data_IF_250398837439
#
_entry.id   IF_250398837439
#
_cell.length_a   1.000
_cell.length_b   1.000
_cell.length_c   1.000
_cell.angle_alpha   90.00
_cell.angle_beta   90.00
_cell.angle_gamma   90.00
#
_symmetry.space_group_name_H-M   'P 1'
#
loop_
_entity.id
_entity.type
_entity.pdbx_description
1 polymer ?
#
# COMPACT_ATOMS: atom_id res chain seq x y z
N UNK A 1 -1.07 16.35 3.25
CA UNK A 1 0.22 15.48 3.95
C UNK A 1 1.25 15.52 3.07
N UNK A 2 1.42 15.71 1.90
CA UNK A 2 2.90 16.29 0.98
C UNK A 2 3.42 15.35 0.45
N UNK A 3 3.17 13.92 -0.24
CA UNK A 3 3.23 13.02 -0.49
C UNK A 3 3.14 13.21 -2.30
N UNK A 4 4.12 12.31 -2.58
CA UNK A 4 3.95 12.51 -3.62
C UNK A 4 3.54 10.61 -4.28
N UNK A 5 2.51 10.74 -5.21
CA UNK A 5 2.42 9.39 -5.04
C UNK A 5 2.27 8.81 -6.75
N UNK A 6 2.57 7.42 -6.38
CA UNK A 6 2.70 6.58 -7.75
C UNK A 6 1.17 5.90 -7.59
N UNK A 7 1.04 5.37 -8.95
CA UNK A 7 0.22 4.13 -9.42
C UNK A 7 0.84 3.78 -10.57
N UNK A 8 0.24 2.20 -11.02
CA UNK A 8 0.64 1.79 -12.10
C UNK A 8 0.49 2.12 -13.54
N UNK A 9 1.05 2.00 -14.47
CA UNK A 9 0.79 3.26 -15.79
C UNK A 9 -0.40 2.90 -16.24
N UNK A 10 -0.74 1.07 -16.47
CA UNK A 10 -2.10 0.59 -16.65
C UNK A 10 -3.32 1.23 -16.04
N UNK A 11 -3.14 1.40 -15.24
CA UNK A 11 -4.30 2.34 -13.73
C UNK A 11 -4.68 3.94 -14.17
N UNK A 12 -3.04 4.27 -14.47
CA UNK A 12 -3.30 5.77 -13.80
C UNK A 12 -4.08 6.56 -14.59
N UNK A 13 -4.39 6.58 -16.32
CA UNK A 13 -5.41 7.54 -16.76
C UNK A 13 -6.59 6.96 -15.84
N UNK A 14 -7.37 5.74 -15.14
CA UNK A 14 -8.39 5.25 -15.25
C UNK A 14 -8.19 6.72 -13.06
N UNK A 15 -7.60 6.26 -12.53
CA UNK A 15 -7.35 6.66 -11.63
C UNK A 15 -7.67 8.49 -11.25
N UNK A 16 -6.76 8.97 -12.42
CA UNK A 16 -6.52 10.71 -12.62
C UNK A 16 -8.08 11.33 -12.83
N UNK A 17 -8.83 10.25 -13.74
CA UNK A 17 -10.08 10.52 -14.32
C UNK A 17 -11.12 10.43 -12.67
N UNK A 18 -10.92 9.21 -11.80
CA UNK A 18 -11.72 9.37 -10.56
C UNK A 18 -11.36 9.87 -9.73
N UNK A 19 -10.33 11.07 -10.02
CA UNK A 19 -9.81 11.97 -8.72
C UNK A 19 -9.67 13.90 -9.14
N UNK A 20 -9.86 14.34 -7.99
CA UNK A 20 -10.14 15.56 -8.71
C UNK A 20 -8.96 16.39 -9.30
N UNK A 21 -9.08 17.38 -10.57
CA UNK A 21 -7.76 17.35 -10.68
C UNK A 21 -6.84 18.53 -9.63
N UNK A 22 -7.22 18.65 -9.03
CA UNK A 22 -6.25 19.69 -8.04
C UNK A 22 -5.22 18.95 -7.64
N UNK A 23 -5.66 17.54 -7.67
CA UNK A 23 -4.84 16.10 -6.86
C UNK A 23 -3.81 15.62 -8.10
N UNK A 24 -3.75 16.06 -9.35
CA UNK A 24 -3.09 15.34 -10.29
C UNK A 24 -1.50 15.91 -10.34
N UNK A 25 -1.22 17.34 -9.46
CA UNK A 25 0.30 17.29 -9.21
C UNK A 25 0.90 16.59 -8.25
N UNK A 26 -0.10 15.73 -7.62
CA UNK A 26 0.41 14.48 -6.59
C UNK A 26 1.31 13.63 -7.56
N UNK A 27 0.60 12.93 -8.74
CA UNK A 27 0.77 11.94 -9.27
C UNK A 27 2.42 11.43 -9.91
N UNK A 28 3.11 10.76 -9.35
CA UNK A 28 4.42 10.69 -10.58
C UNK A 28 4.35 10.05 -12.22
N UNK A 29 4.76 10.47 -12.56
CA UNK A 29 4.83 9.81 -14.50
C UNK A 29 6.06 8.99 -14.43
N UNK A 30 7.01 8.65 -13.43
CA UNK A 30 8.26 8.10 -12.95
C UNK A 30 8.52 7.44 -11.78
N UNK A 31 8.78 6.14 -11.00
CA UNK A 31 9.11 6.05 -9.95
C UNK A 31 10.89 7.00 -9.36
N UNK A 32 11.07 7.97 -8.87
CA UNK A 32 12.44 8.22 -8.45
C UNK A 32 13.31 7.24 -7.40
N UNK A 33 13.15 5.88 -8.02
CA UNK A 33 13.79 4.86 -7.43
C UNK A 33 15.11 4.67 -8.11
N UNK A 34 16.22 4.09 -7.94
CA UNK A 34 17.81 4.06 -8.81
C UNK A 34 17.84 2.26 -8.44
N UNK A 35 17.15 1.50 -9.44
CA UNK A 35 17.29 0.22 -9.32
C UNK A 35 17.55 -0.75 -10.83
N UNK A 36 17.48 -1.90 -10.87
CA UNK A 36 17.79 -2.47 -12.21
C UNK A 36 16.11 -2.53 -12.92
N UNK A 37 15.46 -2.56 -13.97
CA UNK A 37 14.63 -2.10 -14.42
C UNK A 37 13.61 -3.94 -14.48
N UNK A 38 13.81 -4.96 -13.94
CA UNK A 38 13.46 -5.89 -13.56
C UNK A 38 12.85 -5.66 -12.08
N UNK A 39 13.36 -5.26 -11.08
CA UNK A 39 13.47 -4.82 -9.63
C UNK A 39 11.90 -3.85 -9.08
N UNK A 40 12.36 -2.34 -10.72
CA UNK A 40 11.21 -1.07 -10.82
C UNK A 40 10.04 -1.70 -11.25
N UNK A 41 10.02 -2.90 -12.21
CA UNK A 41 8.88 -3.22 -12.98
C UNK A 41 7.98 -4.20 -11.86
N UNK A 42 8.37 -4.75 -10.90
CA UNK A 42 7.62 -5.74 -9.94
C UNK A 42 6.73 -4.59 -8.72
N UNK A 43 8.17 -3.45 -8.19
CA UNK A 43 7.40 -2.54 -7.37
C UNK A 43 6.22 -1.39 -7.84
N UNK A 44 6.68 -1.40 -9.21
CA UNK A 44 5.54 -0.64 -10.33
C UNK A 44 4.23 -0.98 -10.51
N UNK A 45 3.79 -2.24 -10.03
CA UNK A 45 2.84 -3.08 -10.21
C UNK A 45 1.89 -2.85 -8.66
N UNK A 46 1.99 -2.57 -8.20
CA UNK A 46 1.73 -1.92 -6.66
C UNK A 46 0.98 -0.91 -6.37
N UNK A 47 -0.57 -1.21 -5.98
CA UNK A 47 -1.82 -0.24 -6.64
C UNK A 47 -1.21 1.14 -6.10
N UNK A 48 -0.97 1.21 -4.78
CA UNK A 48 -0.71 2.86 -4.82
C UNK A 48 0.67 2.77 -3.94
N UNK A 49 1.59 3.51 -3.97
CA UNK A 49 2.95 3.98 -3.00
C UNK A 49 2.75 5.33 -2.61
N UNK A 50 2.94 5.42 -1.68
CA UNK A 50 3.58 7.14 -1.37
C UNK A 50 4.63 7.57 -0.82
N UNK A 51 5.36 8.54 -1.45
CA UNK A 51 6.70 8.55 -1.72
C UNK A 51 6.87 10.41 -1.07
N UNK A 52 7.88 10.30 -0.24
CA UNK A 52 8.32 11.58 0.79
C UNK A 52 9.66 11.75 0.65
N UNK A 53 10.14 12.46 -0.06
CA UNK A 53 11.79 13.29 -0.85
C UNK A 53 12.41 11.99 -1.33
N UNK A 54 11.72 11.21 -2.30
CA UNK A 54 12.01 9.92 -3.38
C UNK A 54 12.47 8.87 -2.13
N UNK A 55 11.65 8.08 -1.16
CA UNK A 55 11.45 7.41 -0.48
C UNK A 55 10.30 6.97 -0.18
N UNK A 56 10.10 5.65 -0.65
CA UNK A 56 8.75 4.98 -0.13
C UNK A 56 8.17 5.08 1.31
N UNK A 57 7.18 5.85 1.70
CA UNK A 57 6.38 5.46 3.27
C UNK A 57 5.36 4.74 3.14
N UNK A 58 4.67 4.40 2.58
CA UNK A 58 3.31 3.53 2.68
C UNK A 58 3.18 3.04 1.48
N UNK A 59 2.75 1.71 0.90
CA UNK A 59 2.33 0.69 0.19
C UNK A 59 0.93 0.22 0.35
N UNK A 60 0.18 0.43 -0.55
CA UNK A 60 -1.53 -0.04 -0.73
C UNK A 60 -1.57 -0.96 -1.79
N UNK A 61 -1.89 -2.71 -1.30
CA UNK A 61 -2.50 -3.08 -2.26
C UNK A 61 -4.46 -3.05 -2.57
N UNK A 62 -5.09 -3.16 -3.15
CA UNK A 62 -6.20 -2.73 -3.04
C UNK A 62 -6.85 -4.26 -3.80
N UNK A 63 -7.03 -5.22 -2.74
CA UNK A 63 -7.94 -6.65 -3.22
C UNK A 63 -9.17 -6.85 -3.11
N UNK A 64 -9.56 -6.76 -4.99
CA UNK A 64 -11.27 -6.68 -4.51
C UNK A 64 -11.57 -8.29 -5.07
N UNK A 65 -10.75 -9.27 -5.20
CA UNK A 65 -11.38 -10.72 -6.11
C UNK A 65 -10.34 -11.26 -5.41
N UNK A 66 -9.49 -12.53 -6.48
CA UNK A 66 -8.94 -13.69 -5.57
C UNK A 66 -7.89 -13.68 -5.27
N UNK A 67 -7.13 -12.73 -5.88
CA UNK A 67 -5.95 -12.29 -6.13
C UNK A 67 -4.70 -12.05 -4.52
N UNK A 68 -5.22 -12.04 -3.32
CA UNK A 68 -4.03 -11.06 -1.98
C UNK A 68 -3.09 -11.92 -2.18
N UNK A 69 -2.80 -13.10 -2.66
CA UNK A 69 -1.66 -14.12 -2.52
C UNK A 69 -0.44 -13.54 -3.46
N UNK A 70 -0.68 -12.49 -4.33
CA UNK A 70 -0.11 -11.73 -5.19
C UNK A 70 0.21 -10.69 -4.86
N UNK A 71 -0.43 -9.55 -4.14
CA UNK A 71 -0.29 -8.31 -3.59
C UNK A 71 0.43 -8.95 -2.71
N UNK A 72 0.69 -9.78 -1.54
CA UNK A 72 1.37 -9.85 -0.58
C UNK A 72 2.72 -10.27 -0.89
N UNK A 73 2.83 -11.13 -2.36
CA UNK A 73 3.92 -11.18 -2.99
C UNK A 73 4.74 -10.09 -3.59
N UNK A 74 3.85 -9.46 -4.20
CA UNK A 74 4.50 -8.02 -4.34
C UNK A 74 5.26 -6.98 -3.24
N UNK A 75 4.38 -6.84 -2.24
CA UNK A 75 4.88 -6.70 -0.98
C UNK A 75 6.10 -7.22 -0.06
N UNK A 76 6.60 -8.45 -0.16
CA UNK A 76 7.58 -9.30 0.17
C UNK A 76 8.21 -8.71 -0.84
N UNK A 77 8.50 -8.65 -2.19
CA UNK A 77 9.30 -8.12 -2.90
C UNK A 77 10.26 -6.72 -2.92
N UNK A 78 9.10 -6.08 -1.95
CA UNK A 78 9.72 -4.76 -1.96
C UNK A 78 10.35 -4.37 -0.65
N UNK A 79 9.88 -5.56 0.23
CA UNK A 79 10.55 -5.27 1.47
C UNK A 79 12.36 -5.77 1.42
N UNK A 80 12.19 -7.06 0.47
CA UNK A 80 13.39 -7.68 0.30
C UNK A 80 14.56 -6.53 -0.66
N UNK A 81 14.17 -5.66 -0.77
CA UNK A 81 15.04 -4.47 -2.34
C UNK A 81 14.84 -2.84 -1.29
N UNK A 82 13.95 -2.82 -0.21
CA UNK A 82 13.92 -1.68 0.76
C UNK A 82 14.46 -2.45 1.86
N UNK A 83 15.38 -3.24 2.05
CA UNK A 83 15.58 -3.20 3.79
C UNK A 83 15.59 -2.43 4.31
N UNK A 84 15.91 -1.34 4.32
CA UNK A 84 16.53 -0.67 5.57
C UNK A 84 15.51 0.65 5.13
N UNK A 85 14.23 0.44 4.63
CA UNK A 85 13.11 1.27 4.81
C UNK A 85 11.92 0.73 5.30
N UNK A 86 11.76 1.96 6.70
CA UNK A 86 10.52 1.41 6.85
C UNK A 86 9.40 2.01 6.61
N UNK A 87 9.09 0.95 5.86
CA UNK A 87 7.64 1.14 4.76
C UNK A 87 6.44 0.13 4.85
N UNK A 88 5.47 1.09 5.83
CA UNK A 88 4.09 0.73 6.23
C UNK A 88 3.29 -0.13 4.92
N UNK A 89 2.58 -1.13 5.11
CA UNK A 89 2.52 -2.07 3.57
C UNK A 89 0.56 -2.20 4.31
N UNK A 90 -0.20 -2.44 3.47
CA UNK A 90 -1.33 -1.80 3.38
C UNK A 90 -2.11 -2.99 2.42
N UNK A 91 -3.13 -4.07 2.96
CA UNK A 91 -3.92 -4.66 2.25
C UNK A 91 -5.56 -3.88 2.18
N UNK A 92 -5.69 -3.40 1.24
CA UNK A 92 -7.43 -2.81 1.65
C UNK A 92 -8.53 -3.82 0.95
N UNK A 93 -9.35 -3.80 1.41
CA UNK A 93 -10.23 -5.06 1.00
C UNK A 93 -11.62 -4.84 1.60
N UNK A 94 -12.40 -5.14 0.52
CA UNK A 94 -13.89 -5.53 1.62
C UNK A 94 -13.90 -6.14 2.88
N UNK A 95 -14.90 -5.72 4.20
CA UNK A 95 -14.59 -6.24 5.43
C UNK A 95 -14.51 -8.11 5.25
N UNK A 96 -15.49 -8.84 4.95
CA UNK A 96 -15.56 -9.95 4.49
C UNK A 96 -14.85 -10.59 4.11
N UNK A 97 -13.45 -10.07 3.72
CA UNK A 97 -12.11 -10.55 3.50
C UNK A 97 -11.25 -10.38 4.19
N UNK A 98 -11.09 -9.84 5.19
CA UNK A 98 -10.24 -9.84 6.51
C UNK A 98 -9.74 -10.86 6.94
N UNK A 99 -10.69 -12.21 7.03
CA UNK A 99 -10.58 -13.40 7.49
C UNK A 99 -9.28 -14.00 7.01
N UNK A 100 -9.38 -13.71 5.37
CA UNK A 100 -8.78 -14.48 4.18
C UNK A 100 -7.56 -13.95 4.44
N UNK A 101 -7.62 -12.16 4.33
CA UNK A 101 -5.96 -11.64 3.94
C UNK A 101 -5.30 -12.01 5.64
N UNK A 102 -5.29 -12.38 6.62
CA UNK A 102 -4.68 -12.52 7.71
C UNK A 102 -4.48 -13.62 7.80
N UNK A 103 -5.20 -14.70 7.27
CA UNK A 103 -4.81 -16.12 6.85
C UNK A 103 -3.85 -16.14 6.07
N UNK A 104 -3.64 -15.59 4.86
CA UNK A 104 -2.57 -15.60 4.03
C UNK A 104 -1.41 -14.76 4.59
N UNK A 105 -1.64 -13.62 5.39
CA UNK A 105 -0.45 -12.89 5.69
C UNK A 105 0.47 -13.84 6.73
N UNK A 106 -0.33 -15.00 7.59
CA UNK A 106 0.07 -15.46 8.34
C UNK A 106 0.65 -16.71 8.01
N UNK A 107 0.52 -17.40 6.93
CA UNK A 107 1.75 -18.53 5.80
C UNK A 107 2.99 -18.67 6.29
N UNK A 108 3.45 -19.57 6.06
CA UNK A 108 4.92 -19.82 7.05
C UNK A 108 5.96 -18.74 5.64
N UNK A 109 5.54 -18.99 4.27
CA UNK A 109 6.54 -18.40 3.68
C UNK A 109 6.65 -16.80 3.68
N UNK A 110 5.74 -16.09 4.27
CA UNK A 110 5.40 -14.50 5.13
C UNK A 110 5.84 -14.68 6.54
N UNK A 111 6.16 -15.59 7.37
CA UNK A 111 6.90 -15.61 8.37
C UNK A 111 8.33 -15.45 8.50
N UNK A 112 8.71 -16.09 7.36
CA UNK A 112 10.14 -16.43 7.78
C UNK A 112 11.19 -15.22 6.73
N UNK A 113 10.63 -14.08 6.81
CA UNK A 113 11.52 -13.30 6.22
C UNK A 113 12.55 -12.52 7.14
N UNK A 114 13.85 -12.23 6.61
CA UNK A 114 15.01 -11.77 7.31
C UNK A 114 14.48 -10.18 8.09
N UNK A 115 13.43 -9.56 8.03
CA UNK A 115 12.79 -8.59 8.90
C UNK A 115 11.51 -9.16 10.20
N UNK A 116 11.66 -10.17 9.75
CA UNK A 116 10.43 -10.88 10.75
C UNK A 116 9.21 -10.87 9.55
N UNK A 117 8.37 -11.18 10.58
CA UNK A 117 7.13 -11.67 9.96
C UNK A 117 6.27 -10.50 8.83
N UNK A 118 6.23 -11.27 7.64
CA UNK A 118 5.20 -9.69 6.73
C UNK A 118 3.86 -8.90 7.81
N UNK A 119 3.40 -10.02 8.20
CA UNK A 119 2.33 -9.36 9.29
C UNK A 119 2.06 -8.77 10.84
N UNK A 120 3.94 -8.04 10.76
CA UNK A 120 4.37 -7.13 11.49
C UNK A 120 4.88 -5.96 10.64
N UNK A 121 4.85 -5.42 9.47
CA UNK A 121 4.57 -4.57 8.51
C UNK A 121 3.58 -4.56 7.55
N UNK A 122 2.70 -5.32 7.54
CA UNK A 122 1.62 -5.23 6.86
C UNK A 122 0.18 -5.41 7.62
N UNK A 123 -0.57 -4.02 7.44
CA UNK A 123 -1.75 -4.42 8.05
C UNK A 123 -2.57 -3.88 7.34
N UNK A 124 -4.77 -4.27 7.57
CA UNK A 124 -5.52 -4.64 6.82
C UNK A 124 -6.48 -2.96 7.06
N UNK A 125 -7.10 -2.41 5.55
CA UNK A 125 -7.86 -1.76 5.98
C UNK A 125 -8.89 -1.76 5.17
N UNK A 126 -10.57 -1.93 5.95
CA UNK A 126 -11.52 -2.49 5.44
C UNK A 126 -11.82 -0.98 4.13
N UNK A 127 -12.64 -1.45 3.74
CA UNK A 127 -13.58 -0.37 3.03
C UNK A 127 -14.44 0.44 3.34
N UNK A 128 -15.11 -0.45 4.32
CA UNK A 128 -15.79 0.51 5.37
C UNK A 128 -14.92 1.41 6.20
N UNK A 129 -13.65 1.24 6.62
CA UNK A 129 -13.03 2.19 7.32
C UNK A 129 -12.26 3.43 6.04
N UNK A 130 -11.39 2.89 5.39
CA UNK A 130 -12.03 4.00 3.61
C UNK A 130 -12.56 4.40 4.18
N UNK A 131 -14.06 4.67 3.70
CA UNK A 131 -15.50 5.31 3.79
C UNK A 131 -15.70 6.09 4.88
N UNK A 132 -14.95 5.61 6.25
CA UNK A 132 -15.12 6.71 7.44
C UNK A 132 -13.96 7.42 7.42
N UNK A 133 -12.65 7.55 6.94
CA UNK A 133 -11.90 8.14 6.76
C UNK A 133 -12.42 9.24 5.87
N UNK A 134 -12.84 9.19 4.57
CA UNK A 134 -13.00 10.23 3.45
C UNK A 134 -14.47 11.04 4.33
N UNK A 135 -15.13 11.06 5.32
CA UNK A 135 -15.79 11.54 5.40
C UNK A 135 -15.34 12.51 7.34
N UNK A 136 -14.28 12.33 7.28
CA UNK A 136 -13.62 13.54 8.58
C UNK A 136 -13.79 14.43 8.20
N UNK A 137 -14.20 15.57 9.17
CA UNK A 137 -13.62 17.06 8.74
C UNK A 137 -12.09 17.13 8.91
N UNK A 138 -12.61 18.61 7.97
CA UNK A 138 -11.11 18.87 7.71
C UNK A 138 -9.91 17.65 7.52
N UNK A 139 -10.28 16.65 6.82
CA UNK A 139 -9.49 15.64 6.49
C UNK A 139 -8.28 16.00 5.60
N UNK A 140 -8.17 17.34 4.64
CA UNK A 140 -6.99 18.14 4.79
C UNK A 140 -6.33 18.57 4.81
N UNK A 141 -6.22 18.46 6.39
CA UNK A 141 -5.54 19.12 7.64
C UNK A 141 -4.77 17.59 8.30
N UNK A 142 -5.00 16.67 8.35
CA UNK A 142 -4.17 15.40 8.81
C UNK A 142 -3.10 15.28 8.11
N UNK A 143 -2.31 14.46 9.48
CA UNK A 143 -1.19 13.94 9.05
C UNK A 143 -1.72 12.61 8.51
N UNK A 144 -1.19 11.75 8.31
CA UNK A 144 -1.25 9.90 7.50
C UNK A 144 -1.60 9.35 8.81
N UNK A 145 -0.75 9.58 9.82
CA UNK A 145 -0.74 8.86 10.89
C UNK A 145 -2.15 8.55 11.39
N UNK A 146 -3.24 9.10 10.79
CA UNK A 146 -4.64 9.16 11.03
C UNK A 146 -4.70 7.71 10.50
N UNK A 147 -4.43 7.41 9.32
CA UNK A 147 -4.43 5.55 9.33
C UNK A 147 -4.06 4.41 10.72
N UNK A 148 -3.70 4.93 10.80
CA UNK A 148 -2.99 4.06 12.02
C UNK A 148 -3.78 3.88 12.79
N UNK A 149 -5.12 4.68 12.83
CA UNK A 149 -6.96 4.24 13.84
C UNK A 149 -7.60 3.89 13.16
N UNK A 150 -6.97 2.79 11.75
CA UNK A 150 -8.25 2.39 10.98
C UNK A 150 -7.79 1.01 10.32
N UNK A 151 -6.09 0.93 10.22
CA UNK A 151 -5.63 -0.04 10.18
C UNK A 151 -5.53 -1.25 11.35
N UNK A 152 -5.63 -2.80 10.48
CA UNK A 152 -5.53 -3.51 11.61
C UNK A 152 -4.60 -4.93 11.59
N UNK A 153 -3.68 -5.16 12.11
CA UNK A 153 -2.46 -6.11 12.30
C UNK A 153 -3.69 -8.22 12.01
N UNK A 154 -2.75 -8.74 11.71
CA UNK A 154 -3.40 -9.92 11.14
C UNK A 154 -1.75 -10.65 12.51
N UNK A 155 -2.80 -11.13 13.30
CA UNK A 155 -1.79 -11.73 14.79
C UNK A 155 -2.91 -11.62 15.89
N UNK A 156 -2.57 -12.12 16.95
CA UNK A 156 -2.81 -11.74 18.37
C UNK A 156 -2.46 -10.34 19.06
#
# INVERSE_FOLDING_TARGET
>A
MGFSIWVPKADKKRVLDATQAKYHAAFLDELPLNYDDATLDTIAQIDVLWLKNKSIVRAFEVEHTTAVYSGLLRMADLLALQPNMDIRLHIVAPDNRRKKVFREMLRPVFCLLDRGPLARSCTFIAYSNINAITRLEHLSHLKDGILEKYEEQAGP
#
